data_IF_964076092006
#
_entry.id   IF_964076092006
#
_cell.length_a   1.000
_cell.length_b   1.000
_cell.length_c   1.000
_cell.angle_alpha   90.00
_cell.angle_beta   90.00
_cell.angle_gamma   90.00
#
_symmetry.space_group_name_H-M   'P 1'
#
loop_
_entity.id
_entity.type
_entity.pdbx_description
1 polymer ?
#
# COMPACT_ATOMS: atom_id res chain seq x y z
N UNK A 1 -25.13 -8.94 -3.23
CA UNK A 1 -23.88 -9.13 -3.11
C UNK A 1 -22.79 -8.65 -2.18
N UNK A 2 -22.41 -7.09 -2.48
CA UNK A 2 -21.48 -6.44 -1.93
C UNK A 2 -21.47 -6.52 -0.36
N UNK A 3 -22.77 -6.71 0.12
CA UNK A 3 -22.61 -6.80 1.59
C UNK A 3 -22.32 -8.36 2.06
N UNK A 4 -22.43 -9.08 1.23
CA UNK A 4 -22.05 -10.39 1.52
C UNK A 4 -20.32 -11.06 1.77
N UNK A 5 -20.28 -10.25 0.42
CA UNK A 5 -18.17 -10.20 0.20
C UNK A 5 -18.08 -9.73 1.26
N UNK A 6 -18.24 -8.43 1.70
CA UNK A 6 -17.79 -7.98 3.03
C UNK A 6 -17.96 -8.83 4.36
N UNK A 7 -19.03 -9.43 4.43
CA UNK A 7 -18.87 -10.13 5.72
C UNK A 7 -17.55 -11.21 5.85
N UNK A 8 -17.65 -12.10 4.53
CA UNK A 8 -16.48 -13.14 4.23
C UNK A 8 -15.30 -11.89 4.61
N UNK A 9 -15.10 -11.52 3.74
CA UNK A 9 -13.75 -10.42 3.87
C UNK A 9 -13.27 -10.35 5.15
N UNK A 10 -14.69 -9.81 6.34
CA UNK A 10 -14.17 -9.28 7.71
C UNK A 10 -13.58 -10.55 8.46
N UNK A 11 -14.37 -11.91 7.89
CA UNK A 11 -14.12 -13.66 8.66
C UNK A 11 -12.96 -14.08 8.41
N UNK A 12 -12.31 -13.87 6.79
CA UNK A 12 -11.17 -14.36 6.45
C UNK A 12 -10.03 -13.08 6.16
N UNK A 13 -10.12 -11.82 6.97
CA UNK A 13 -9.07 -11.15 7.03
C UNK A 13 -7.77 -11.58 7.72
N UNK A 14 -6.74 -11.55 7.27
CA UNK A 14 -5.57 -11.90 8.26
C UNK A 14 -5.65 -11.39 9.53
N UNK A 15 -5.53 -12.32 10.93
CA UNK A 15 -5.65 -11.75 12.14
C UNK A 15 -4.04 -10.98 12.91
N UNK A 16 -4.87 -9.69 13.33
CA UNK A 16 -4.17 -9.32 14.28
C UNK A 16 -4.23 -10.36 15.74
N UNK A 17 -2.70 -10.95 15.84
CA UNK A 17 -2.40 -12.15 16.85
C UNK A 17 -2.40 -11.35 18.19
N UNK A 18 -3.53 -11.57 19.20
CA UNK A 18 -3.01 -11.27 20.74
C UNK A 18 -1.49 -11.11 21.21
N UNK A 19 -1.29 -11.98 21.01
CA UNK A 19 0.45 -12.18 21.13
C UNK A 19 1.02 -13.09 20.01
N UNK A 20 2.64 -12.68 19.83
CA UNK A 20 3.35 -13.36 18.72
C UNK A 20 4.46 -13.79 19.45
N UNK A 21 4.67 -15.17 19.46
CA UNK A 21 5.61 -15.74 20.55
C UNK A 21 6.86 -16.41 19.81
N UNK A 22 7.87 -16.45 20.17
CA UNK A 22 9.12 -17.60 19.73
C UNK A 22 8.83 -18.98 19.58
N UNK A 23 9.94 -19.87 19.79
CA UNK A 23 9.68 -21.24 19.84
C UNK A 23 9.52 -21.78 20.92
N UNK A 24 10.19 -20.73 21.97
CA UNK A 24 10.31 -20.64 23.69
C UNK A 24 9.32 -20.21 24.38
N UNK A 25 8.49 -19.86 23.07
CA UNK A 25 7.15 -19.00 24.36
C UNK A 25 7.44 -17.49 24.42
N UNK A 26 8.62 -17.16 24.64
CA UNK A 26 8.89 -15.38 25.05
C UNK A 26 8.00 -14.71 23.98
N UNK A 27 7.38 -13.44 24.28
CA UNK A 27 6.74 -12.86 23.44
C UNK A 27 7.55 -11.65 23.16
N UNK A 28 7.83 -11.55 21.70
CA UNK A 28 8.41 -11.21 20.64
C UNK A 28 7.31 -10.26 20.81
N UNK A 29 6.18 -9.68 20.36
CA UNK A 29 5.07 -8.48 20.06
C UNK A 29 4.10 -9.03 20.37
N UNK A 30 2.66 -7.97 20.02
CA UNK A 30 1.58 -8.06 20.70
C UNK A 30 0.59 -7.33 19.37
N UNK A 31 -0.35 -7.80 19.75
CA UNK A 31 -1.70 -6.92 19.07
C UNK A 31 -1.65 -5.45 18.87
N UNK A 32 -0.86 -4.86 20.14
CA UNK A 32 -0.93 -3.38 20.37
C UNK A 32 0.18 -2.73 19.96
N UNK A 33 1.58 -3.50 19.67
CA UNK A 33 2.25 -2.61 19.29
C UNK A 33 2.60 -3.05 17.77
N UNK A 34 1.78 -3.97 17.03
CA UNK A 34 1.01 -4.09 15.45
C UNK A 34 0.52 -2.89 15.53
N UNK A 35 -0.59 -2.87 15.96
CA UNK A 35 -1.59 -1.42 15.45
C UNK A 35 -0.94 -0.18 16.00
N UNK A 36 -0.09 -0.02 16.68
CA UNK A 36 0.81 1.48 17.53
C UNK A 36 1.38 1.23 15.74
N UNK A 37 2.22 0.18 15.46
CA UNK A 37 2.50 0.73 13.81
C UNK A 37 1.97 0.76 12.79
N UNK A 38 1.03 0.72 12.59
CA UNK A 38 -0.10 1.01 11.86
C UNK A 38 -0.72 2.50 12.19
N UNK A 39 -0.46 3.33 13.54
CA UNK A 39 -0.83 4.21 13.54
C UNK A 39 0.06 4.96 13.28
N UNK A 40 1.24 4.89 13.61
CA UNK A 40 2.74 5.30 13.41
C UNK A 40 2.54 5.64 11.52
N UNK A 41 2.09 4.33 11.04
CA UNK A 41 2.21 4.36 9.24
C UNK A 41 1.00 5.53 9.09
N UNK A 42 0.39 6.07 9.48
CA UNK A 42 -1.01 7.04 9.43
C UNK A 42 -0.53 8.39 9.61
N UNK A 43 0.35 8.23 11.18
CA UNK A 43 0.39 9.55 11.53
C UNK A 43 1.43 10.40 10.55
N UNK A 44 2.56 9.54 10.16
CA UNK A 44 3.36 9.96 9.12
C UNK A 44 2.93 10.26 7.53
N UNK A 45 1.97 9.96 7.24
CA UNK A 45 1.36 9.90 5.85
C UNK A 45 2.53 8.87 4.66
N UNK A 46 2.97 7.92 5.91
CA UNK A 46 3.60 6.89 4.38
C UNK A 46 3.20 6.22 3.76
N UNK A 47 1.95 6.23 3.42
CA UNK A 47 1.21 5.91 2.50
C UNK A 47 1.18 7.29 1.37
N UNK A 48 1.17 8.50 1.35
CA UNK A 48 1.65 9.27 0.61
C UNK A 48 3.43 9.36 -0.02
N UNK A 49 4.54 8.33 0.98
CA UNK A 49 5.37 8.27 0.33
C UNK A 49 5.81 6.60 -0.19
N UNK A 50 5.38 5.68 -0.03
CA UNK A 50 5.43 4.46 -0.14
C UNK A 50 3.93 3.57 -0.60
N UNK A 51 3.77 2.03 -0.27
CA UNK A 51 2.89 1.82 -0.26
C UNK A 51 2.83 0.51 0.38
N UNK A 52 1.72 0.40 1.00
CA UNK A 52 1.99 -1.43 1.71
C UNK A 52 0.66 -2.36 0.87
N UNK A 53 0.27 -3.68 0.33
CA UNK A 53 0.12 -4.36 -0.34
C UNK A 53 -0.55 -3.35 -1.60
N UNK A 54 0.60 -2.94 -1.94
CA UNK A 54 0.23 -2.22 -3.25
C UNK A 54 -0.55 -0.94 -3.38
N UNK A 55 -0.98 -0.69 -2.00
CA UNK A 55 -2.16 0.69 -2.21
C UNK A 55 -1.21 1.83 -1.29
N UNK A 56 -1.36 2.70 -2.35
CA UNK A 56 -0.32 3.86 -1.66
C UNK A 56 0.52 4.84 -2.87
N UNK A 57 2.07 5.43 -3.01
CA UNK A 57 2.56 5.71 -4.30
C UNK A 57 3.74 4.94 -4.79
N UNK A 58 4.32 5.71 -5.79
CA UNK A 58 5.80 4.76 -6.27
C UNK A 58 6.91 5.40 -5.88
N UNK A 59 7.04 6.59 -5.32
CA UNK A 59 8.06 7.56 -4.75
C UNK A 59 9.04 6.56 -4.04
N UNK A 60 8.53 6.00 -2.96
CA UNK A 60 9.10 4.95 -2.39
C UNK A 60 8.81 3.17 -2.53
N UNK A 61 9.26 2.71 -1.56
CA UNK A 61 8.77 1.12 -1.55
C UNK A 61 7.41 0.56 -1.09
N UNK A 62 6.58 -0.31 -2.06
CA UNK A 62 5.97 -1.30 -0.67
C UNK A 62 6.83 -1.75 0.15
N UNK A 63 6.45 -1.28 1.26
CA UNK A 63 6.64 -1.76 2.53
C UNK A 63 6.70 -3.39 2.65
N UNK A 64 5.10 -3.67 2.34
CA UNK A 64 5.32 -4.98 2.73
C UNK A 64 6.39 -6.24 1.52
N UNK A 65 6.19 -5.74 0.19
CA UNK A 65 6.84 -6.55 -0.78
C UNK A 65 8.43 -6.52 -0.05
N UNK A 66 8.96 -4.80 -0.15
CA UNK A 66 10.53 -4.93 0.67
C UNK A 66 10.45 -5.93 2.05
N UNK A 67 10.39 -6.07 3.19
CA UNK A 67 10.09 -6.67 4.31
C UNK A 67 9.87 -8.21 3.82
N UNK A 68 8.74 -8.07 2.65
CA UNK A 68 8.71 -9.93 2.67
C UNK A 68 9.92 -10.47 1.95
N UNK A 69 10.08 -9.32 0.89
CA UNK A 69 11.71 -9.95 0.58
C UNK A 69 13.08 -10.08 1.11
N UNK A 70 13.19 -9.61 1.95
CA UNK A 70 14.29 -9.15 2.98
C UNK A 70 14.52 -10.64 4.37
N UNK A 71 13.02 -10.75 4.41
CA UNK A 71 12.68 -11.70 5.78
C UNK A 71 13.23 -13.36 4.77
N UNK A 72 12.80 -13.36 3.71
CA UNK A 72 13.18 -14.16 2.63
C UNK A 72 14.95 -14.58 2.54
N UNK A 73 15.28 -12.99 2.40
CA UNK A 73 16.91 -13.29 2.39
C UNK A 73 17.76 -13.50 3.54
N UNK A 74 16.94 -13.21 4.87
CA UNK A 74 17.51 -13.37 6.12
C UNK A 74 17.34 -14.75 6.79
N UNK A 75 16.26 -14.98 6.51
CA UNK A 75 15.80 -16.41 6.77
C UNK A 75 17.25 -17.95 5.69
N UNK A 76 17.70 -17.49 4.48
CA UNK A 76 18.21 -18.30 3.98
C UNK A 76 19.22 -18.08 4.87
N UNK A 77 19.83 -17.02 5.16
CA UNK A 77 20.83 -16.61 5.47
C UNK A 77 21.38 -17.34 7.12
N UNK A 78 19.72 -17.54 7.79
CA UNK A 78 19.68 -18.11 8.98
C UNK A 78 20.34 -19.97 8.87
N UNK A 79 19.20 -20.29 7.78
CA UNK A 79 19.33 -21.59 7.31
C UNK A 79 20.75 -22.25 6.83
N UNK A 80 21.35 -21.14 5.95
CA UNK A 80 22.62 -21.64 5.50
C UNK A 80 23.42 -21.01 6.54
N UNK A 81 23.58 -20.73 7.26
CA UNK A 81 24.36 -21.15 8.80
C UNK A 81 23.98 -21.78 9.64
N UNK A 82 23.16 -22.33 9.67
CA UNK A 82 22.77 -23.65 10.88
C UNK A 82 23.01 -25.07 10.10
N UNK A 83 22.75 -25.11 8.72
CA UNK A 83 23.05 -26.31 8.31
C UNK A 83 24.46 -26.70 7.91
N UNK A 84 24.71 -25.58 7.23
CA UNK A 84 26.03 -25.95 6.20
C UNK A 84 27.69 -24.32 7.25
N UNK A 85 27.37 -24.00 7.83
CA UNK A 85 28.12 -22.75 8.41
C UNK A 85 28.70 -22.14 7.49
N UNK A 86 27.98 -21.72 6.87
CA UNK A 86 28.53 -20.55 5.93
C UNK A 86 27.67 -19.58 5.31
N UNK A 87 27.33 -18.70 4.87
CA UNK A 87 27.02 -17.57 4.42
C UNK A 87 25.68 -18.35 2.99
N UNK A 88 24.41 -17.67 2.93
CA UNK A 88 23.47 -18.46 1.45
C UNK A 88 24.70 -17.80 0.54
N UNK A 89 25.39 -16.69 0.19
CA UNK A 89 26.28 -16.26 -1.26
C UNK A 89 26.95 -17.67 -1.42
N UNK A 90 27.64 -18.16 -0.20
CA UNK A 90 28.65 -19.10 -0.43
C UNK A 90 28.68 -20.33 -0.94
N UNK A 91 27.31 -20.67 -0.72
CA UNK A 91 26.95 -22.21 -1.07
C UNK A 91 26.74 -22.75 -2.60
N UNK A 92 26.98 -24.35 -2.74
CA UNK A 92 26.84 -24.63 -3.60
C UNK A 92 25.50 -24.47 -4.41
N UNK A 93 25.10 -24.75 -5.92
CA UNK A 93 24.00 -24.98 -6.37
C UNK A 93 22.69 -25.92 -5.44
N UNK A 94 23.16 -27.10 -5.07
CA UNK A 94 22.85 -27.79 -4.63
C UNK A 94 22.21 -27.85 -3.07
N UNK A 95 22.95 -27.15 -2.37
CA UNK A 95 22.76 -26.57 -0.81
C UNK A 95 21.93 -25.16 -0.69
N UNK A 96 22.26 -24.26 -2.17
CA UNK A 96 20.89 -23.40 -2.62
C UNK A 96 19.35 -23.52 -2.24
N UNK A 97 19.77 -24.67 -3.53
CA UNK A 97 18.09 -25.40 -3.42
C UNK A 97 17.38 -26.00 -2.46
N UNK A 98 18.00 -26.79 -1.18
CA UNK A 98 17.65 -26.89 0.04
C UNK A 98 17.26 -26.01 0.85
N UNK A 99 18.59 -24.81 1.28
CA UNK A 99 17.61 -23.43 1.97
C UNK A 99 16.71 -22.48 1.13
N UNK A 100 16.67 -22.48 -0.02
CA UNK A 100 15.43 -22.00 -0.57
C UNK A 100 14.29 -22.80 -0.22
N UNK A 101 14.47 -24.22 -0.12
CA UNK A 101 13.04 -24.92 -0.25
C UNK A 101 12.74 -24.90 1.20
N UNK A 102 13.58 -25.07 2.33
CA UNK A 102 13.43 -24.96 3.67
C UNK A 102 13.07 -23.46 3.96
N UNK A 103 13.22 -22.02 3.22
CA UNK A 103 12.83 -20.76 4.08
C UNK A 103 11.42 -20.49 3.08
N UNK A 104 11.11 -21.44 1.52
CA UNK A 104 9.58 -21.12 1.68
C UNK A 104 8.38 -21.96 2.01
N UNK A 105 9.31 -23.35 2.49
CA UNK A 105 7.83 -24.10 3.44
C UNK A 105 7.58 -23.56 4.67
N UNK A 106 9.25 -23.01 5.38
CA UNK A 106 8.72 -22.17 6.57
C UNK A 106 7.70 -20.71 6.53
N UNK A 107 7.92 -19.78 5.35
CA UNK A 107 7.65 -18.82 5.59
C UNK A 107 5.66 -19.09 4.84
N UNK A 108 5.76 -19.95 4.18
CA UNK A 108 4.39 -20.73 3.98
C UNK A 108 3.53 -21.28 4.77
N UNK A 109 4.28 -21.90 5.82
CA UNK A 109 3.14 -22.39 7.18
C UNK A 109 2.95 -21.56 7.71
N UNK A 110 1.15 -21.69 8.08
CA UNK A 110 0.39 -20.77 9.01
C UNK A 110 0.33 -21.49 10.57
N UNK A 111 1.55 -20.94 11.35
CA UNK A 111 1.60 -21.14 12.74
C UNK A 111 0.22 -19.92 13.20
N UNK A 112 -0.59 -19.70 13.08
CA UNK A 112 -1.41 -19.02 13.89
C UNK A 112 -2.74 -19.85 14.15
N UNK A 113 -2.64 -19.95 15.99
CA UNK A 113 -3.36 -20.81 17.06
C UNK A 113 -5.27 -19.54 16.92
N UNK A 114 -5.77 -20.20 16.49
CA UNK A 114 -7.44 -19.24 16.82
C UNK A 114 -7.46 -19.84 18.28
N UNK A 115 -7.29 -20.52 18.45
CA UNK A 115 -8.28 -20.49 20.32
C UNK A 115 -7.85 -19.91 21.22
N UNK A 116 -6.04 -19.96 20.85
CA UNK A 116 -5.10 -19.26 21.90
C UNK A 116 -4.77 -17.95 21.13
N UNK A 117 -5.23 -17.11 20.28
CA UNK A 117 -5.24 -16.07 19.04
C UNK A 117 -3.70 -15.69 19.78
N UNK A 118 -2.65 -16.90 19.02
CA UNK A 118 -1.54 -16.75 19.39
C UNK A 118 -0.47 -17.15 18.08
N UNK A 119 -0.05 -16.45 17.87
CA UNK A 119 0.99 -16.53 16.41
C UNK A 119 2.49 -17.17 16.82
N UNK A 120 2.93 -18.42 16.63
CA UNK A 120 4.40 -18.55 16.76
C UNK A 120 5.30 -18.71 15.82
N UNK A 121 6.12 -17.89 15.54
CA UNK A 121 7.37 -17.61 14.94
C UNK A 121 8.03 -18.58 14.88
N UNK A 122 8.80 -18.84 13.56
CA UNK A 122 10.03 -20.14 13.79
C UNK A 122 11.45 -19.36 14.10
N UNK A 123 12.88 -20.36 14.85
CA UNK A 123 13.98 -19.41 14.83
C UNK A 123 14.13 -18.20 13.81
N UNK A 124 14.02 -18.68 12.74
CA UNK A 124 14.71 -18.11 11.08
C UNK A 124 13.31 -16.85 11.35
N UNK A 125 12.29 -17.32 11.45
CA UNK A 125 11.68 -15.53 11.61
C UNK A 125 12.05 -14.51 12.52
N UNK A 126 11.75 -15.06 13.71
CA UNK A 126 12.15 -14.35 14.94
C UNK A 126 13.91 -13.54 14.43
N UNK A 127 14.79 -14.06 13.88
CA UNK A 127 16.13 -14.09 13.42
C UNK A 127 15.69 -13.01 12.32
N UNK A 128 15.33 -13.14 11.28
CA UNK A 128 14.97 -12.16 10.46
C UNK A 128 13.72 -10.86 11.08
N UNK A 129 12.63 -11.04 11.61
CA UNK A 129 12.00 -9.86 12.52
C UNK A 129 13.42 -8.62 12.95
N UNK A 130 14.54 -9.19 13.74
CA UNK A 130 15.27 -8.57 14.40
C UNK A 130 15.90 -7.70 13.52
N UNK A 131 16.24 -8.43 11.96
CA UNK A 131 17.42 -7.79 11.19
C UNK A 131 16.09 -6.46 10.47
N UNK A 132 14.92 -7.21 9.96
CA UNK A 132 13.93 -6.11 9.89
C UNK A 132 13.63 -4.60 10.56
N UNK A 133 13.48 -4.90 12.16
CA UNK A 133 13.80 -4.25 13.15
C UNK A 133 14.58 -3.07 12.88
N UNK A 134 16.03 -3.74 13.00
CA UNK A 134 17.43 -2.81 12.62
C UNK A 134 17.30 -1.72 11.32
N UNK A 135 17.32 -2.79 10.13
CA UNK A 135 16.46 -2.30 9.03
C UNK A 135 15.71 -0.84 8.77
N UNK A 136 14.42 -0.56 9.45
CA UNK A 136 13.60 0.30 9.75
C UNK A 136 14.15 1.28 10.66
N UNK A 137 14.69 0.67 11.63
CA UNK A 137 14.88 1.91 12.39
C UNK A 137 16.09 2.83 11.86
N UNK A 138 17.06 1.80 11.17
CA UNK A 138 17.70 2.68 10.36
C UNK A 138 17.23 3.51 9.24
N UNK A 139 16.66 3.06 8.60
CA UNK A 139 16.20 3.81 7.00
C UNK A 139 15.28 5.63 8.20
N UNK A 140 14.23 5.01 8.94
CA UNK A 140 13.66 6.31 9.17
C UNK A 140 14.11 6.92 10.22
N UNK A 141 15.71 6.63 10.91
CA UNK A 141 16.41 7.81 11.45
C UNK A 141 17.48 8.36 10.82
N UNK A 142 17.82 7.60 10.14
CA UNK A 142 19.11 8.09 8.77
C UNK A 142 18.62 8.90 8.04
N UNK A 143 17.52 8.53 6.97
CA UNK A 143 17.21 8.51 5.71
C UNK A 143 17.69 7.65 5.22
N UNK A 144 16.96 7.60 3.76
CA UNK A 144 17.98 7.00 2.51
C UNK A 144 18.68 8.00 1.94
N UNK A 145 20.14 6.97 1.27
CA UNK A 145 20.75 7.78 0.18
C UNK A 145 19.91 8.62 -1.16
N UNK A 146 18.36 7.98 -1.75
CA UNK A 146 18.49 8.30 -2.32
C UNK A 146 17.18 9.60 -2.17
N UNK A 147 17.35 9.96 -0.56
CA UNK A 147 15.78 11.22 -0.08
C UNK A 147 14.77 11.08 -0.31
N UNK A 148 14.09 10.00 -0.52
CA UNK A 148 12.88 9.53 -0.67
C UNK A 148 12.81 9.57 1.17
N UNK A 149 13.39 9.13 1.73
CA UNK A 149 13.28 9.16 3.58
C UNK A 149 13.89 9.99 3.80
N UNK A 150 13.58 11.40 4.32
CA UNK A 150 14.15 12.14 5.09
C UNK A 150 14.77 11.64 6.45
N UNK A 151 16.29 11.90 7.15
CA UNK A 151 16.64 11.63 8.05
C UNK A 151 15.61 12.66 9.47
N UNK A 152 15.67 11.37 10.28
CA UNK A 152 14.85 11.65 11.54
C UNK A 152 13.64 11.60 11.18
N UNK A 153 12.96 11.28 9.44
CA UNK A 153 11.31 11.27 9.45
C UNK A 153 10.67 10.86 10.78
N UNK A 154 11.22 9.97 11.87
CA UNK A 154 10.25 9.24 12.49
C UNK A 154 11.23 9.17 13.76
N UNK A 155 10.84 10.33 15.27
CA UNK A 155 12.36 10.45 15.88
C UNK A 155 12.33 9.61 17.35
N UNK A 156 11.10 8.94 17.76
CA UNK A 156 10.62 7.89 18.39
C UNK A 156 11.50 6.84 17.97
N UNK A 157 12.40 6.09 18.72
CA UNK A 157 12.71 4.85 18.65
C UNK A 157 11.53 3.48 18.96
N UNK A 158 10.73 3.73 19.79
CA UNK A 158 9.43 2.78 20.42
C UNK A 158 8.76 3.32 19.07
N UNK A 159 8.38 4.10 18.26
CA UNK A 159 7.62 4.15 16.87
C UNK A 159 7.98 3.56 15.84
N UNK A 160 9.59 4.12 15.75
CA UNK A 160 10.29 2.75 14.58
C UNK A 160 10.40 1.43 14.52
N UNK A 161 10.55 1.08 16.51
CA UNK A 161 10.33 -0.50 16.53
C UNK A 161 8.80 -1.29 16.08
N UNK A 162 7.73 -0.24 16.72
CA UNK A 162 6.34 -0.67 16.59
C UNK A 162 6.17 -0.75 14.68
N UNK A 163 6.10 0.27 14.11
CA UNK A 163 6.17 0.46 12.68
C UNK A 163 7.02 -0.75 12.25
N UNK A 164 8.43 -1.43 12.19
CA UNK A 164 8.61 -2.16 11.81
C UNK A 164 7.85 -3.64 12.05
N UNK A 165 7.60 -3.66 13.18
CA UNK A 165 6.47 -4.79 13.84
C UNK A 165 4.90 -4.72 12.72
N UNK A 166 4.71 -3.63 12.79
CA UNK A 166 3.93 -3.27 11.43
C UNK A 166 4.15 -4.03 9.92
N UNK A 167 5.05 -3.51 9.42
CA UNK A 167 5.38 -4.20 8.18
C UNK A 167 5.91 -5.49 8.40
N UNK A 168 6.14 -6.17 9.04
CA UNK A 168 6.70 -7.16 9.34
C UNK A 168 5.11 -8.48 9.28
N UNK A 169 4.00 -7.70 10.18
CA UNK A 169 3.00 -8.59 9.96
C UNK A 169 2.16 -8.33 8.78
N UNK A 170 2.59 -7.32 8.17
CA UNK A 170 2.11 -7.06 6.46
C UNK A 170 2.51 -8.24 5.62
N UNK A 171 3.99 -8.47 5.50
CA UNK A 171 4.55 -9.64 4.93
C UNK A 171 4.51 -10.86 5.36
N UNK A 172 4.31 -11.34 6.72
CA UNK A 172 3.32 -11.80 7.26
C UNK A 172 2.48 -12.86 6.34
N UNK A 173 1.41 -11.74 6.61
CA UNK A 173 0.35 -12.01 5.79
C UNK A 173 0.03 -12.08 4.45
N UNK A 174 0.97 -11.55 3.37
CA UNK A 174 1.62 -11.86 2.13
C UNK A 174 1.97 -13.26 1.67
N UNK A 175 3.04 -13.31 3.04
CA UNK A 175 3.96 -15.09 2.76
C UNK A 175 2.96 -16.01 3.48
N UNK A 176 2.65 -15.63 3.79
CA UNK A 176 1.39 -17.07 4.94
C UNK A 176 0.50 -17.82 4.08
N UNK A 177 0.55 -18.96 4.06
CA UNK A 177 -1.26 -19.72 3.40
C UNK A 177 -2.05 -18.96 4.85
N UNK A 178 -3.43 -19.73 3.61
CA UNK A 178 -4.73 -19.43 4.22
C UNK A 178 -4.79 -20.64 5.12
N UNK A 179 -5.74 -20.80 6.32
CA UNK A 179 -5.98 -22.44 6.91
C UNK A 179 -6.92 -22.81 5.54
N UNK A 180 -6.06 -23.72 5.59
CA UNK A 180 -7.03 -25.32 4.45
C UNK A 180 -6.41 -24.42 2.83
N UNK A 181 -6.25 -23.54 2.89
CA UNK A 181 -6.03 -23.14 1.07
C UNK A 181 -4.53 -23.11 0.76
N UNK A 182 -4.12 -22.93 -0.69
CA UNK A 182 -2.80 -23.29 -1.38
C UNK A 182 -2.40 -21.72 -1.97
N UNK A 183 -2.98 -20.78 -1.25
CA UNK A 183 -2.58 -19.17 -1.75
C UNK A 183 -2.45 -18.56 -0.33
N UNK A 184 -1.77 -17.69 -0.15
CA UNK A 184 -2.18 -16.57 1.01
C UNK A 184 -3.14 -15.50 1.05
N UNK A 185 -2.88 -14.74 2.64
CA UNK A 185 -3.92 -14.06 2.63
C UNK A 185 -4.17 -12.73 1.56
N UNK A 186 -3.13 -12.61 1.16
CA UNK A 186 -3.06 -11.49 0.16
C UNK A 186 -3.18 -12.50 -1.58
N UNK A 187 -3.55 -13.67 -1.87
CA UNK A 187 -3.57 -14.52 -3.04
C UNK A 187 -1.92 -14.27 -3.33
N UNK A 188 -1.17 -14.88 -2.71
CA UNK A 188 0.03 -14.57 -3.54
C UNK A 188 0.49 -13.75 -4.11
N UNK A 189 0.70 -12.23 -4.02
CA UNK A 189 0.54 -11.13 -3.88
C UNK A 189 1.51 -10.81 -2.22
N UNK A 190 2.81 -10.19 -2.78
CA UNK A 190 3.73 -9.46 -3.58
C UNK A 190 4.61 -10.61 -4.88
N UNK A 191 4.48 -10.55 -6.32
CA UNK A 191 5.08 -11.36 -6.69
C UNK A 191 6.79 -11.75 -6.31
N UNK A 192 7.04 -13.14 -5.70
CA UNK A 192 8.30 -12.88 -5.54
C UNK A 192 8.36 -14.54 -5.57
N UNK A 193 9.18 -15.20 -6.30
CA UNK A 193 9.63 -16.40 -6.70
C UNK A 193 10.20 -16.68 -5.39
N UNK A 194 11.20 -16.19 -4.78
CA UNK A 194 12.13 -16.31 -3.93
C UNK A 194 11.61 -16.45 -2.40
N UNK A 195 10.00 -16.05 -2.10
CA UNK A 195 9.17 -16.21 -1.25
C UNK A 195 8.38 -17.35 -1.75
N UNK A 196 8.23 -18.18 -2.78
CA UNK A 196 7.16 -18.89 -3.10
C UNK A 196 5.77 -18.55 -3.61
N UNK A 197 5.88 -17.08 -3.88
CA UNK A 197 4.86 -16.13 -4.36
C UNK A 197 4.55 -16.45 -5.88
N UNK A 198 3.70 -16.89 -6.24
CA UNK A 198 3.51 -16.94 -7.83
C UNK A 198 2.13 -16.57 -8.01
N UNK A 199 1.81 -16.44 -9.38
CA UNK A 199 0.60 -16.28 -9.94
C UNK A 199 -0.70 -17.61 -9.74
N UNK A 200 -1.51 -17.55 -9.25
CA UNK A 200 -2.16 -18.66 -8.90
C UNK A 200 -2.91 -19.23 -10.30
N UNK A 201 -3.44 -20.32 -10.24
CA UNK A 201 -4.15 -20.71 -11.31
C UNK A 201 -5.31 -19.74 -11.01
N UNK A 202 -5.76 -19.96 -9.82
CA UNK A 202 -7.57 -19.28 -10.36
C UNK A 202 -7.48 -17.39 -10.24
N UNK A 203 -6.13 -16.77 -10.41
CA UNK A 203 -6.11 -15.71 -10.44
C UNK A 203 -6.12 -15.49 -12.35
N UNK A 204 -5.36 -16.81 -12.30
CA UNK A 204 -5.47 -16.63 -14.41
C UNK A 204 -6.78 -17.20 -14.58
N UNK A 205 -7.34 -17.95 -13.92
CA UNK A 205 -8.79 -18.40 -14.90
C UNK A 205 -9.78 -17.47 -14.72
N UNK A 206 -9.75 -16.45 -13.53
CA UNK A 206 -10.84 -15.53 -13.47
C UNK A 206 -10.32 -14.22 -14.81
N UNK A 207 -9.25 -13.97 -15.19
CA UNK A 207 -8.80 -13.31 -15.66
C UNK A 207 -9.47 -13.73 -17.24
N UNK A 208 -9.44 -14.71 -17.79
CA UNK A 208 -9.87 -14.93 -19.15
C UNK A 208 -11.18 -15.36 -18.91
N UNK A 209 -11.85 -15.64 -18.22
CA UNK A 209 -13.25 -15.54 -17.71
C UNK A 209 -14.15 -14.36 -18.32
N UNK A 210 -13.06 -13.13 -16.95
CA UNK A 210 -13.63 -11.97 -17.16
C UNK A 210 -13.68 -11.40 -18.71
N UNK A 211 -12.88 -11.47 -19.41
CA UNK A 211 -12.22 -11.29 -20.75
C UNK A 211 -13.41 -11.45 -21.75
N UNK A 212 -13.83 -12.43 -21.96
CA UNK A 212 -14.77 -13.15 -22.56
C UNK A 212 -16.17 -12.78 -22.19
N UNK A 213 -16.25 -12.74 -20.96
CA UNK A 213 -17.63 -12.19 -20.39
C UNK A 213 -17.88 -10.49 -21.22
N UNK A 214 -16.73 -9.76 -20.73
CA UNK A 214 -16.70 -8.81 -20.74
C UNK A 214 -17.05 -8.23 -23.00
N UNK A 215 -16.57 -8.73 -23.27
CA UNK A 215 -16.64 -8.94 -25.27
C UNK A 215 -18.23 -9.58 -24.87
N UNK A 216 -18.53 -10.52 -23.88
CA UNK A 216 -19.85 -11.07 -24.55
C UNK A 216 -20.31 -9.59 -24.14
N UNK A 217 -21.21 -8.67 -23.09
CA UNK A 217 -22.03 -8.39 -22.83
C UNK A 217 -21.91 -7.11 -23.62
N UNK A 218 -20.39 -6.48 -23.61
CA UNK A 218 -20.54 -5.10 -24.69
C UNK A 218 -21.13 -5.47 -26.05
N UNK A 219 -20.89 -6.91 -26.52
CA UNK A 219 -21.60 -7.53 -27.75
C UNK A 219 -23.39 -7.15 -27.61
N UNK A 220 -23.91 -7.60 -26.43
CA UNK A 220 -25.30 -7.86 -25.70
C UNK A 220 -25.41 -6.36 -26.04
N UNK A 221 -24.83 -5.44 -25.36
CA UNK A 221 -25.17 -3.94 -24.63
C UNK A 221 -25.39 -3.02 -26.09
N UNK A 222 -24.55 -3.44 -27.50
CA UNK A 222 -24.32 -2.75 -28.21
C UNK A 222 -25.78 -3.27 -29.21
N UNK A 223 -26.41 -4.53 -29.10
CA UNK A 223 -27.48 -5.00 -29.70
C UNK A 223 -28.61 -4.46 -29.16
N UNK A 224 -28.55 -4.71 -27.94
CA UNK A 224 -30.06 -3.81 -27.30
C UNK A 224 -30.03 -2.56 -27.26
N UNK A 225 -28.91 -1.53 -27.23
CA UNK A 225 -28.75 -0.34 -27.52
C UNK A 225 -29.58 -0.11 -28.78
N UNK A 226 -28.79 -0.83 -30.49
CA UNK A 226 -29.61 -0.76 -31.78
C UNK A 226 -30.94 -0.95 -31.69
N UNK A 227 -31.31 -2.35 -30.84
CA UNK A 227 -32.39 -2.68 -31.02
C UNK A 227 -34.02 -2.44 -30.55
N UNK A 228 -33.67 -1.55 -28.98
CA UNK A 228 -33.96 -1.02 -28.48
C UNK A 228 -34.31 0.52 -29.09
N UNK A 229 -33.73 0.74 -30.26
CA UNK A 229 -33.64 2.04 -30.88
C UNK A 229 -33.34 3.16 -30.13
N UNK A 230 -32.78 3.09 -29.01
CA UNK A 230 -31.65 4.10 -28.07
C UNK A 230 -30.70 4.94 -28.69
N UNK A 231 -30.44 4.20 -29.91
CA UNK A 231 -29.16 5.15 -30.75
C UNK A 231 -30.42 6.39 -31.83
N UNK A 232 -31.52 6.19 -32.11
CA UNK A 232 -32.55 6.90 -33.02
C UNK A 232 -32.93 8.15 -31.96
N UNK A 233 -32.01 9.60 -32.55
CA UNK A 233 -32.09 10.83 -32.05
C UNK A 233 -34.00 10.63 -32.34
N UNK A 234 -34.71 11.50 -31.84
CA UNK A 234 -35.81 12.01 -31.85
C UNK A 234 -35.02 13.22 -32.88
N UNK A 235 -36.15 13.53 -34.37
CA UNK A 235 -35.86 14.71 -34.97
C UNK A 235 -35.56 15.53 -33.78
N UNK A 236 -34.88 16.52 -33.16
CA UNK A 236 -35.15 17.87 -32.75
C UNK A 236 -35.01 19.12 -33.33
N UNK A 237 -36.38 19.30 -33.96
CA UNK A 237 -36.94 20.64 -34.64
C UNK A 237 -36.61 21.33 -33.65
N UNK A 238 -36.24 21.87 -32.44
CA UNK A 238 -35.65 22.24 -31.49
C UNK A 238 -34.23 22.79 -30.80
N UNK A 239 -33.42 23.76 -31.40
CA UNK A 239 -32.59 24.20 -30.96
C UNK A 239 -32.38 25.21 -29.25
N UNK A 240 -32.93 23.61 -28.85
CA UNK A 240 -32.76 24.21 -27.14
C UNK A 240 -31.91 25.18 -26.58
N UNK A 241 -30.38 24.74 -27.25
CA UNK A 241 -29.13 26.07 -27.05
C UNK A 241 -29.36 27.39 -27.33
N UNK A 242 -30.34 27.73 -28.17
CA UNK A 242 -30.71 28.73 -28.67
C UNK A 242 -31.88 28.95 -27.60
N UNK A 243 -32.91 28.80 -27.08
CA UNK A 243 -34.45 28.60 -26.03
C UNK A 243 -33.02 29.27 -24.85
N UNK A 244 -32.26 28.42 -24.59
CA UNK A 244 -31.45 28.49 -22.97
C UNK A 244 -30.73 30.20 -23.19
N UNK A 245 -29.89 30.03 -24.41
CA UNK A 245 -29.37 31.35 -24.40
C UNK A 245 -30.21 32.68 -24.41
N UNK A 246 -31.03 32.60 -24.38
CA UNK A 246 -32.45 34.24 -24.38
C UNK A 246 -33.07 33.80 -22.82
N UNK A 247 -32.68 32.70 -22.14
CA UNK A 247 -33.39 33.21 -20.94
C UNK A 247 -32.18 33.84 -20.07
N UNK A 248 -33.28 34.62 -19.06
CA UNK A 248 -32.63 35.96 -18.42
C UNK A 248 -31.54 34.93 -17.08
N UNK A 249 -30.53 35.51 -16.95
CA UNK A 249 -29.47 34.95 -15.73
C UNK A 249 -30.34 35.46 -14.38
N UNK A 250 -30.90 34.18 -13.56
CA UNK A 250 -31.06 34.14 -12.37
C UNK A 250 -30.44 35.02 -11.48
N UNK A 251 -30.23 35.79 -10.28
CA UNK A 251 -29.28 36.21 -9.22
C UNK A 251 -29.01 34.52 -8.68
N UNK A 252 -29.16 33.75 -8.52
CA UNK A 252 -28.33 32.29 -8.12
C UNK A 252 -27.55 32.19 -8.90
N UNK A 253 -27.58 31.89 -10.73
CA UNK A 253 -27.24 31.08 -11.60
C UNK A 253 -25.89 32.46 -11.62
N UNK A 254 -26.05 33.70 -11.50
CA UNK A 254 -25.23 35.09 -11.30
C UNK A 254 -24.07 34.79 -10.45
N UNK A 255 -24.68 33.85 -9.16
CA UNK A 255 -23.50 33.80 -8.04
C UNK A 255 -22.79 32.53 -8.27
N UNK A 256 -22.95 31.33 -9.50
CA UNK A 256 -22.18 30.31 -9.49
C UNK A 256 -20.99 30.27 -9.67
N UNK A 257 -21.32 31.82 -10.83
CA UNK A 257 -20.03 32.31 -11.52
C UNK A 257 -18.71 32.33 -10.55
N UNK A 258 -19.06 32.56 -9.52
CA UNK A 258 -17.97 32.56 -7.92
C UNK A 258 -17.40 31.27 -7.41
N UNK A 259 -18.56 30.18 -7.72
CA UNK A 259 -17.86 28.58 -7.83
C UNK A 259 -17.19 28.64 -8.97
N UNK A 260 -17.23 28.53 -9.98
CA UNK A 260 -16.19 28.48 -11.03
C UNK A 260 -14.91 29.28 -10.93
N UNK A 261 -14.85 30.23 -10.73
CA UNK A 261 -13.81 30.77 -9.97
C UNK A 261 -12.89 30.31 -8.90
N UNK A 262 -13.49 29.62 -7.89
CA UNK A 262 -12.39 28.94 -6.93
C UNK A 262 -12.17 27.66 -7.64
N UNK A 263 -12.82 26.97 -8.72
CA UNK A 263 -12.89 25.85 -9.28
C UNK A 263 -11.11 25.90 -9.71
N UNK A 264 -11.28 26.81 -10.58
CA UNK A 264 -10.20 27.43 -11.67
C UNK A 264 -8.82 27.70 -10.60
N UNK A 265 -8.89 28.23 -9.64
CA UNK A 265 -7.68 28.27 -8.60
C UNK A 265 -7.44 27.14 -7.58
N UNK A 266 -8.55 26.42 -7.50
CA UNK A 266 -8.23 25.22 -7.23
C UNK A 266 -7.14 24.43 -8.19
N UNK A 267 -7.83 24.14 -9.00
CA UNK A 267 -7.81 23.10 -10.00
C UNK A 267 -5.68 23.62 -10.71
N UNK A 268 -5.66 25.05 -10.57
CA UNK A 268 -3.97 25.59 -10.61
C UNK A 268 -3.46 25.12 -9.99
N UNK A 269 -4.00 25.42 -8.21
CA UNK A 269 -3.06 25.16 -7.24
C UNK A 269 -2.70 23.78 -7.42
N UNK A 270 -3.57 22.56 -7.48
CA UNK A 270 -3.68 21.31 -7.97
C UNK A 270 -2.91 20.89 -8.91
N UNK A 271 -2.88 21.67 -10.12
CA UNK A 271 -2.01 21.26 -11.15
C UNK A 271 -0.51 21.52 -10.50
N UNK A 272 0.03 22.62 -9.80
CA UNK A 272 1.34 23.14 -9.58
C UNK A 272 1.72 22.49 -8.33
N UNK A 273 1.20 21.90 -7.85
CA UNK A 273 1.37 20.56 -6.86
C UNK A 273 1.72 19.24 -7.39
N UNK A 274 0.98 18.82 -8.65
CA UNK A 274 1.46 17.86 -9.06
C UNK A 274 2.79 18.29 -10.35
N UNK A 275 2.93 19.15 -10.55
CA UNK A 275 4.19 19.23 -11.01
C UNK A 275 5.42 19.59 -10.44
N UNK A 276 4.82 19.54 -8.76
CA UNK A 276 6.25 19.67 -7.81
C UNK A 276 6.85 18.82 -7.69
N UNK A 277 5.50 17.97 -7.10
CA UNK A 277 5.89 15.99 -7.06
C UNK A 277 6.78 15.54 -7.89
N UNK A 278 6.24 15.78 -9.13
CA UNK A 278 6.57 15.55 -10.77
C UNK A 278 8.04 15.86 -10.33
N UNK A 279 8.40 17.07 -10.12
CA UNK A 279 10.37 17.11 -9.83
C UNK A 279 10.85 16.25 -8.95
N UNK A 280 9.90 16.32 -7.54
CA UNK A 280 11.01 15.56 -6.56
C UNK A 280 11.08 14.26 -6.72
N UNK A 281 11.14 13.32 -8.11
CA UNK A 281 11.17 12.38 -8.51
C UNK A 281 12.30 12.15 -9.46
N UNK A 282 12.81 13.27 -10.14
CA UNK A 282 13.70 13.25 -10.61
C UNK A 282 15.05 14.17 -9.77
N UNK A 283 14.47 14.92 -9.22
CA UNK A 283 15.71 15.81 -7.67
C UNK A 283 14.80 15.42 -6.56
N UNK A 284 15.33 14.40 -6.17
CA UNK A 284 14.90 14.28 -4.31
C UNK A 284 15.37 15.71 -3.63
N UNK A 285 14.66 16.33 -2.68
CA UNK A 285 15.04 17.18 -1.98
C UNK A 285 15.46 18.43 -2.42
N UNK A 286 15.31 19.05 -3.38
CA UNK A 286 15.35 20.17 -4.20
C UNK A 286 14.50 20.47 -5.13
N UNK A 287 14.30 21.82 -5.24
CA UNK A 287 13.43 22.21 -6.51
C UNK A 287 14.39 23.24 -7.44
N UNK A 288 14.61 22.52 -8.60
CA UNK A 288 15.66 23.64 -9.57
C UNK A 288 16.82 24.50 -8.58
N UNK A 289 17.58 23.66 -8.25
CA UNK A 289 18.28 24.07 -7.24
C UNK A 289 18.35 24.88 -5.82
N UNK A 290 16.93 25.15 -5.66
CA UNK A 290 16.61 25.42 -4.16
C UNK A 290 16.40 24.51 -3.44
N UNK A 291 17.38 24.27 -1.47
CA UNK A 291 16.77 23.75 -1.11
C UNK A 291 15.02 23.37 -0.69
N UNK A 292 14.50 22.38 -1.11
CA UNK A 292 13.04 21.87 -0.80
C UNK A 292 12.69 21.88 0.45
N UNK A 293 13.51 21.41 1.23
CA UNK A 293 12.77 21.10 2.58
C UNK A 293 12.91 22.62 3.67
N UNK A 294 13.18 24.03 3.26
CA UNK A 294 13.05 25.53 3.24
C UNK A 294 11.75 25.79 3.43
N UNK A 295 10.89 24.85 2.56
CA UNK A 295 9.51 26.16 2.37
C UNK A 295 8.31 24.94 2.68
N UNK A 296 8.35 23.79 1.99
CA UNK A 296 6.73 22.74 2.54
C UNK A 296 7.39 21.58 3.52
N UNK A 297 8.17 21.71 4.23
CA UNK A 297 8.26 20.99 5.19
C UNK A 297 9.46 20.12 5.03
N UNK A 298 10.08 19.20 6.19
CA UNK A 298 10.53 17.68 5.64
C UNK A 298 10.04 16.79 5.34
N UNK A 299 8.69 16.88 5.02
CA UNK A 299 7.40 15.80 4.49
C UNK A 299 7.16 16.08 2.40
N UNK A 300 7.66 17.43 2.34
CA UNK A 300 7.26 18.35 0.93
C UNK A 300 6.55 17.29 0.13
N UNK A 301 6.96 15.96 -0.19
CA UNK A 301 6.43 15.39 -1.21
C UNK A 301 4.86 14.78 -0.79
N UNK A 302 4.96 14.26 0.36
CA UNK A 302 3.70 13.42 0.92
C UNK A 302 2.57 14.50 1.47
N UNK A 303 3.38 15.74 2.04
CA UNK A 303 1.95 17.24 2.00
C UNK A 303 1.45 17.53 0.45
N UNK A 304 2.62 17.78 -0.50
CA UNK A 304 2.18 17.90 -2.05
C UNK A 304 1.17 16.85 -2.65
N UNK A 305 1.26 16.04 -2.39
CA UNK A 305 0.15 14.85 -2.80
C UNK A 305 -0.91 14.68 -2.22
N UNK A 306 -1.12 15.14 -0.95
CA UNK A 306 -2.26 15.26 0.18
C UNK A 306 -3.20 16.43 -0.77
N UNK A 307 -2.14 17.45 -0.81
CA UNK A 307 -2.59 18.30 -1.70
C UNK A 307 -3.71 18.15 -3.06
N UNK A 308 -2.42 17.65 -4.16
CA UNK A 308 -3.09 17.30 -5.08
C UNK A 308 -3.95 16.32 -5.51
N UNK A 309 -4.16 15.43 -4.08
CA UNK A 309 -5.25 14.13 -4.12
C UNK A 309 -6.36 14.91 -3.98
N UNK A 310 -6.44 15.45 -2.68
CA UNK A 310 -7.44 16.33 -1.88
C UNK A 310 -8.39 17.61 -2.64
N UNK A 311 -7.66 17.77 -3.63
CA UNK A 311 -8.24 19.07 -4.35
C UNK A 311 -8.85 18.39 -6.17
N UNK A 312 -8.44 17.06 -6.24
CA UNK A 312 -8.49 16.39 -7.02
C UNK A 312 -10.19 15.76 -6.87
N UNK A 313 -10.48 15.45 -5.16
CA UNK A 313 -11.54 14.93 -5.33
C UNK A 313 -12.22 15.61 -3.65
N UNK A 314 -13.17 15.95 -3.55
CA UNK A 314 -14.01 16.55 -2.98
C UNK A 314 -14.24 16.07 -1.54
N UNK A 315 -13.40 15.73 -1.05
CA UNK A 315 -13.00 15.01 0.21
C UNK A 315 -13.03 16.50 1.77
N UNK A 316 -13.66 16.80 2.09
CA UNK A 316 -12.93 18.01 3.34
C UNK A 316 -12.58 16.73 4.24
N UNK A 317 -11.35 17.01 5.16
CA UNK A 317 -10.57 16.66 6.02
C UNK A 317 -9.50 17.72 6.34
N UNK A 318 -9.56 18.99 6.36
CA UNK A 318 -9.07 19.74 6.81
C UNK A 318 -8.89 19.54 8.64
N UNK A 319 -7.75 18.95 8.87
CA UNK A 319 -7.84 18.78 10.57
C UNK A 319 -6.87 18.78 11.10
N UNK A 320 -5.44 18.88 9.80
CA UNK A 320 -3.85 18.85 10.57
C UNK A 320 -3.38 19.50 11.03
N UNK A 321 -3.65 20.85 10.58
CA UNK A 321 -3.17 22.26 10.59
C UNK A 321 -3.36 23.09 11.89
N UNK A 322 -3.60 22.44 12.73
CA UNK A 322 -4.29 23.05 14.31
C UNK A 322 -3.60 22.88 15.43
N UNK A 323 -2.60 22.02 15.70
CA UNK A 323 -2.40 21.37 16.97
C UNK A 323 -0.56 21.42 16.95
N UNK A 324 0.15 22.76 16.66
CA UNK A 324 1.27 22.64 16.89
C UNK A 324 1.69 24.37 17.37
N UNK A 325 0.88 25.07 18.37
CA UNK A 325 1.11 26.25 19.04
C UNK A 325 1.13 25.67 20.55
N UNK A 326 2.01 26.29 21.35
CA UNK A 326 2.08 25.65 22.71
C UNK A 326 2.05 24.61 23.31
N UNK A 327 2.89 24.32 23.22
CA UNK A 327 4.14 23.48 24.77
C UNK A 327 5.60 23.26 24.39
#
# INVERSE_FOLDING_TARGET
MAAVSGIATMEDAPPYPAKVVSPAGDIITTKSEIMKGQSTFQQYGLMDLGSVWGHGTYRGPDFTATTLHQIGIYMREYYAKQKYQQSYANLGPAEKAAVDGLTISDIKQNRYDRSSDTLTLSGAQVFALEQVRSYYDDLFSRGDPEKVVSAGTITDPGQRAALADFFFWTAWAAGTLRPNADHTYTNNWPPDVTVGNQLSAQATTWTVISIIMFMAFLGLIAWLFHWGGFNKEADSQFDQAQVLARLPISASQAKTAKYFLVVVALFLLQTLMGGYMAHQTSNPGTFYGLGSEARIGAEGHADARLFHMDFGLPRARFRHLALRRHL
#
